data_IF_205515370487
#
_entry.id   IF_205515370487
#
_cell.length_a   1.000
_cell.length_b   1.000
_cell.length_c   1.000
_cell.angle_alpha   90.00
_cell.angle_beta   90.00
_cell.angle_gamma   90.00
#
_symmetry.space_group_name_H-M   'P 1'
#
loop_
_entity.id
_entity.type
_entity.pdbx_description
1 polymer ?
#
# COMPACT_ATOMS: atom_id res chain seq x y z
N UNK A 1 9.86 -18.72 7.36
CA UNK A 1 10.63 -17.63 7.37
C UNK A 1 9.30 -16.62 7.24
N UNK A 2 9.50 -15.58 7.77
CA UNK A 2 8.26 -14.40 7.51
C UNK A 2 9.40 -13.30 6.84
N UNK A 3 8.50 -13.22 5.56
CA UNK A 3 8.80 -12.29 4.63
C UNK A 3 8.42 -11.09 5.07
N UNK A 4 9.34 -10.03 5.00
CA UNK A 4 9.97 -8.54 5.30
C UNK A 4 9.71 -7.92 3.71
N UNK A 5 9.29 -6.67 4.13
CA UNK A 5 9.25 -5.31 2.79
C UNK A 5 9.68 -4.28 3.05
N UNK A 6 10.71 -3.83 1.99
CA UNK A 6 11.16 -2.78 2.33
C UNK A 6 10.45 -1.45 2.51
N UNK A 7 9.40 -1.80 1.71
CA UNK A 7 8.30 -0.31 1.76
C UNK A 7 6.86 -1.07 2.17
N UNK A 8 5.99 -0.39 2.24
CA UNK A 8 4.88 -0.28 2.30
C UNK A 8 4.01 0.90 1.58
N UNK A 9 2.90 1.08 0.42
CA UNK A 9 2.65 1.62 -0.10
C UNK A 9 1.08 2.02 0.08
N UNK A 10 1.14 3.45 0.71
CA UNK A 10 -0.27 3.81 0.36
C UNK A 10 -0.65 4.76 -0.09
N UNK A 11 -1.75 4.90 -0.71
CA UNK A 11 -2.56 5.50 -1.67
C UNK A 11 -3.94 5.90 -1.91
N UNK A 12 -4.49 6.88 -2.63
CA UNK A 12 -6.12 7.16 -2.48
C UNK A 12 -6.42 6.23 -3.85
N UNK A 13 -7.49 5.21 -4.33
CA UNK A 13 -7.40 4.27 -5.09
C UNK A 13 -8.07 5.53 -6.49
N UNK A 14 -8.50 5.97 -6.29
CA UNK A 14 -9.34 6.94 -7.25
C UNK A 14 -8.83 7.82 -8.17
N UNK A 15 -7.75 8.75 -6.74
CA UNK A 15 -6.78 9.87 -7.50
C UNK A 15 -5.30 9.46 -8.08
N UNK A 16 -4.59 8.35 -7.21
CA UNK A 16 -3.38 8.39 -7.11
C UNK A 16 -2.92 6.58 -7.52
N UNK A 17 -3.90 5.91 -7.81
CA UNK A 17 -3.66 4.46 -8.45
C UNK A 17 -2.57 4.57 -9.55
N UNK A 18 -2.33 5.19 -10.68
CA UNK A 18 -1.57 5.29 -11.79
C UNK A 18 -0.33 5.30 -11.22
N UNK A 19 0.06 6.91 -10.56
CA UNK A 19 1.17 7.59 -10.10
C UNK A 19 2.01 5.82 -9.17
N UNK A 20 1.04 5.49 -7.72
CA UNK A 20 0.83 4.26 -7.04
C UNK A 20 2.34 2.89 -7.86
N UNK A 21 1.17 2.36 -9.26
CA UNK A 21 1.64 1.86 -9.79
C UNK A 21 3.23 2.04 -10.33
N UNK A 22 3.04 2.89 -11.21
CA UNK A 22 4.46 3.64 -11.41
C UNK A 22 5.82 3.78 -10.34
N UNK A 23 5.65 4.11 -9.32
CA UNK A 23 6.07 4.14 -8.13
C UNK A 23 6.85 2.53 -7.62
N UNK A 24 5.72 1.79 -7.63
CA UNK A 24 5.89 0.53 -7.28
C UNK A 24 6.80 -0.08 -8.51
N UNK A 25 6.09 -0.14 -9.54
CA UNK A 25 7.40 -0.99 -10.57
C UNK A 25 8.79 -0.50 -10.96
N UNK A 26 8.87 0.99 -10.74
CA UNK A 26 10.01 1.41 -10.38
C UNK A 26 10.78 0.90 -9.48
N UNK A 27 10.41 0.69 -7.72
CA UNK A 27 11.18 -0.06 -6.47
C UNK A 27 11.64 -1.11 -6.59
N UNK A 28 10.69 -2.18 -7.43
CA UNK A 28 10.77 -3.31 -7.72
C UNK A 28 11.76 -3.95 -8.81
N UNK A 29 11.94 -2.80 -9.91
CA UNK A 29 12.63 -2.62 -10.83
C UNK A 29 14.21 -2.75 -10.32
N UNK A 30 13.93 -1.74 -8.82
CA UNK A 30 15.74 -1.97 -8.48
C UNK A 30 15.71 -2.48 -7.30
N UNK A 31 15.03 -3.86 -7.30
CA UNK A 31 15.56 -5.18 -6.50
C UNK A 31 14.82 -4.75 -5.50
N UNK A 32 13.91 -3.64 -5.38
CA UNK A 32 13.27 -3.90 -3.94
C UNK A 32 11.74 -4.38 -3.40
N UNK A 33 11.56 -5.03 -2.42
CA UNK A 33 10.33 -5.92 -2.21
C UNK A 33 9.36 -4.69 -1.17
N UNK A 34 8.58 -4.92 -2.21
CA UNK A 34 7.23 -3.56 -1.72
C UNK A 34 5.71 -4.62 -2.04
N UNK A 35 5.46 -4.04 -0.12
CA UNK A 35 3.53 -3.89 -0.12
C UNK A 35 3.17 -3.39 -1.00
N UNK A 36 2.31 -3.70 -2.04
CA UNK A 36 1.47 -2.79 -2.83
C UNK A 36 -0.23 -3.38 -2.97
N UNK A 37 -1.27 -3.17 -2.54
CA UNK A 37 -2.66 -3.56 -2.51
C UNK A 37 -3.51 -3.49 -3.90
N UNK A 38 -2.46 -4.42 -5.07
CA UNK A 38 -2.93 -4.72 -6.50
C UNK A 38 -4.55 -5.18 -6.65
N UNK A 39 -4.97 -5.57 -5.66
CA UNK A 39 -5.98 -6.44 -5.90
C UNK A 39 -7.50 -5.03 -5.46
N UNK A 40 -8.91 -5.44 -6.37
CA UNK A 40 -9.84 -5.34 -5.94
C UNK A 40 -10.33 -6.29 -4.85
N UNK A 41 -10.35 -5.50 -3.97
CA UNK A 41 -10.77 -5.92 -2.01
C UNK A 41 -12.20 -7.21 -2.86
N UNK A 42 -11.48 -8.70 -2.53
CA UNK A 42 -13.25 -9.36 -2.38
C UNK A 42 -13.90 -9.32 -1.23
N UNK A 43 -14.95 -9.07 -1.38
CA UNK A 43 -15.94 -8.90 -0.52
C UNK A 43 -16.01 -9.92 0.19
N UNK A 44 -15.68 -9.55 1.91
CA UNK A 44 -15.50 -10.91 2.50
C UNK A 44 -14.34 -11.30 3.41
N UNK A 45 -13.03 -11.10 3.15
CA UNK A 45 -11.90 -11.17 3.45
C UNK A 45 -11.37 -10.03 4.04
N UNK A 46 -10.71 -10.73 5.47
CA UNK A 46 -9.80 -9.26 6.38
C UNK A 46 -8.99 -8.70 5.85
N UNK A 47 -9.48 -7.79 5.03
CA UNK A 47 -8.54 -6.13 3.99
C UNK A 47 -7.86 -5.72 5.32
N UNK A 48 -8.33 -5.32 6.12
CA UNK A 48 -7.87 -4.44 6.99
C UNK A 48 -6.92 -4.96 7.88
N UNK A 49 -6.45 -6.63 8.04
CA UNK A 49 -5.88 -7.39 8.77
C UNK A 49 -4.38 -7.53 7.59
N UNK A 50 -4.86 -7.47 6.40
CA UNK A 50 -3.80 -7.52 5.28
C UNK A 50 -3.46 -6.64 5.38
N UNK A 51 -3.58 -5.26 5.24
CA UNK A 51 -3.06 -3.76 5.56
C UNK A 51 -2.09 -3.66 6.94
N UNK A 52 -2.95 -4.36 7.68
CA UNK A 52 -2.10 -4.11 9.27
C UNK A 52 -0.72 -5.01 9.15
N UNK A 53 -1.07 -6.36 8.50
CA UNK A 53 -0.14 -7.27 8.70
C UNK A 53 1.17 -6.42 7.48
N UNK A 54 1.05 -6.12 6.25
CA UNK A 54 1.88 -5.29 5.83
C UNK A 54 2.48 -4.14 6.08
N UNK A 55 1.82 -3.46 6.87
CA UNK A 55 2.47 -2.75 7.59
C UNK A 55 3.91 -2.78 8.39
N UNK A 56 3.24 -4.05 9.45
CA UNK A 56 4.05 -4.70 10.45
C UNK A 56 5.36 -4.99 10.02
N UNK A 57 5.23 -5.67 8.78
CA UNK A 57 6.20 -6.40 7.92
C UNK A 57 6.81 -5.46 7.05
N UNK A 58 6.96 -3.80 7.12
CA UNK A 58 7.32 -2.90 6.32
C UNK A 58 8.84 -2.56 7.36
N UNK A 59 9.49 -2.07 6.54
CA UNK A 59 10.75 -1.52 7.18
C UNK A 59 10.40 -0.21 7.30
N UNK A 60 9.48 0.33 5.62
CA UNK A 60 9.34 1.79 5.56
C UNK A 60 7.75 2.06 5.23
N UNK A 61 7.32 3.04 5.50
CA UNK A 61 5.94 3.38 5.43
C UNK A 61 5.95 4.84 3.86
N UNK A 62 5.10 4.25 2.73
CA UNK A 62 5.36 5.38 1.48
C UNK A 62 3.72 5.91 1.69
N UNK A 63 3.25 7.50 2.33
CA UNK A 63 2.07 7.58 1.98
C UNK A 63 1.83 8.78 0.90
N UNK A 64 0.65 8.20 -0.22
CA UNK A 64 0.61 8.68 -1.32
C UNK A 64 -0.11 10.07 -0.94
N UNK A 65 0.24 10.82 -1.07
CA UNK A 65 -0.65 12.06 -0.97
C UNK A 65 -1.66 12.64 -2.07
N UNK A 66 -2.79 12.67 -2.15
CA UNK A 66 -3.76 13.05 -2.60
C UNK A 66 -5.00 13.19 -2.23
N UNK A 67 -6.06 13.93 -3.18
CA UNK A 67 -7.35 14.21 -2.65
C UNK A 67 -7.97 13.39 -2.41
N UNK A 68 -8.24 12.41 -2.98
CA UNK A 68 -8.89 10.89 -2.53
C UNK A 68 -7.84 10.19 -0.84
N UNK A 69 -6.91 10.34 -0.55
CA UNK A 69 -6.25 9.73 0.19
C UNK A 69 -6.45 10.33 1.39
N UNK A 70 -6.32 11.74 1.27
CA UNK A 70 -6.58 12.35 2.69
C UNK A 70 -8.33 12.79 3.13
N UNK A 71 -9.07 11.73 2.34
CA UNK A 71 -10.59 11.88 2.37
C UNK A 71 -10.51 10.04 2.66
N UNK A 72 -10.33 9.20 2.73
CA UNK A 72 -10.51 7.71 2.32
C UNK A 72 -9.83 7.08 4.05
N UNK A 73 -11.47 6.29 4.59
CA UNK A 73 -11.66 5.98 5.70
C UNK A 73 -10.57 4.94 6.03
N UNK A 74 -9.84 4.23 5.02
CA UNK A 74 -8.53 3.02 4.91
C UNK A 74 -7.38 4.21 5.20
N UNK A 75 -7.33 4.91 4.10
CA UNK A 75 -5.81 5.72 4.57
C UNK A 75 -5.42 6.38 5.54
N UNK A 76 -6.68 6.44 6.24
CA UNK A 76 -7.15 7.25 7.54
C UNK A 76 -6.56 6.18 8.89
N UNK A 77 -7.12 5.38 9.07
CA UNK A 77 -6.40 4.44 9.70
C UNK A 77 -5.00 3.59 9.90
N UNK A 78 -4.29 3.63 8.86
CA UNK A 78 -2.80 3.46 8.52
C UNK A 78 -1.56 4.71 8.92
N UNK A 79 -2.59 5.79 9.32
CA UNK A 79 -1.04 6.70 9.96
C UNK A 79 -1.38 7.11 11.42
#
# INVERSE_FOLDING_TARGET
MSEYYNAFISYGRADSKSFATKLYEKLTENGLKIWFDQNDIPLGVDFQNQIDDGIIKADNFLFIIAPHSINSPYCLKEI
#
